data_IF_212973177252
#
_entry.id   IF_212973177252
#
_cell.length_a   1.000
_cell.length_b   1.000
_cell.length_c   1.000
_cell.angle_alpha   90.00
_cell.angle_beta   90.00
_cell.angle_gamma   90.00
#
_symmetry.space_group_name_H-M   'P 1'
#
loop_
_entity.id
_entity.type
_entity.pdbx_description
1 polymer ?
#
# COMPACT_ATOMS: atom_id res chain seq x y z
N UNK A 1 -2.43 12.03 -9.02
CA UNK A 1 -1.60 11.19 -8.52
C UNK A 1 -0.55 11.29 -7.14
N UNK A 2 -0.97 10.65 -6.09
CA UNK A 2 -0.58 11.01 -4.54
C UNK A 2 0.60 9.88 -4.51
N UNK A 3 1.87 11.00 -4.03
CA UNK A 3 2.94 10.38 -3.64
C UNK A 3 3.43 10.92 -1.83
N UNK A 4 3.75 9.33 -1.60
CA UNK A 4 4.06 9.86 0.21
C UNK A 4 5.69 9.24 0.13
N UNK A 5 6.76 9.58 1.21
CA UNK A 5 7.58 9.42 1.45
C UNK A 5 7.66 9.23 2.99
N UNK A 6 8.97 8.52 2.65
CA UNK A 6 9.62 7.99 4.54
C UNK A 6 10.57 9.68 5.08
N UNK A 7 10.89 9.28 5.89
CA UNK A 7 11.85 10.79 6.71
C UNK A 7 13.07 10.93 6.07
N UNK A 8 13.62 9.73 5.10
CA UNK A 8 14.87 9.73 4.32
C UNK A 8 14.70 10.21 3.15
N UNK A 9 13.43 10.90 2.76
CA UNK A 9 13.36 11.28 1.49
C UNK A 9 12.87 9.93 0.58
N UNK A 10 13.14 8.85 0.65
CA UNK A 10 12.49 8.10 -0.07
C UNK A 10 11.00 7.72 -0.32
N UNK A 11 10.70 7.48 -2.07
CA UNK A 11 9.57 7.15 -1.74
C UNK A 11 8.67 5.94 -1.07
N UNK A 12 7.47 6.14 -0.67
CA UNK A 12 7.16 5.17 0.21
C UNK A 12 5.79 4.62 -0.28
N UNK A 13 5.32 5.53 -1.23
CA UNK A 13 4.05 4.73 -2.04
C UNK A 13 3.81 6.01 -3.28
N UNK A 14 3.07 5.15 -4.24
CA UNK A 14 2.70 5.74 -5.65
C UNK A 14 1.29 5.40 -5.87
N UNK A 15 0.55 6.43 -5.27
CA UNK A 15 -1.09 6.08 -5.38
C UNK A 15 -1.69 6.85 -6.54
N UNK A 16 -2.47 5.72 -7.98
CA UNK A 16 -2.69 6.48 -8.66
C UNK A 16 -4.68 6.98 -7.94
N UNK A 17 -4.84 8.43 -8.26
CA UNK A 17 -6.28 9.15 -8.15
C UNK A 17 -7.33 9.46 -8.92
N UNK A 18 -8.51 9.21 -8.91
CA UNK A 18 -9.34 9.98 -9.70
C UNK A 18 -10.53 10.51 -9.07
N UNK A 19 -10.94 11.53 -9.22
CA UNK A 19 -11.97 12.30 -8.53
C UNK A 19 -11.39 12.39 -7.13
N UNK A 20 -10.69 12.80 -6.23
CA UNK A 20 -10.02 12.71 -5.40
C UNK A 20 -9.78 10.96 -4.66
N UNK A 21 -10.17 10.11 -5.28
CA UNK A 21 -10.17 9.18 -4.61
C UNK A 21 -9.52 8.84 -5.39
N UNK A 22 -8.27 7.47 -4.34
CA UNK A 22 -7.55 6.14 -5.13
C UNK A 22 -8.27 5.19 -5.65
N UNK A 23 -7.83 5.26 -6.88
CA UNK A 23 -8.25 4.37 -8.14
C UNK A 23 -7.20 3.50 -8.66
N UNK A 24 -7.09 2.22 -8.66
CA UNK A 24 -6.40 1.66 -9.87
C UNK A 24 -5.04 0.89 -8.88
N UNK A 25 -3.53 0.34 -9.68
CA UNK A 25 -2.72 -0.06 -8.69
C UNK A 25 -2.08 0.99 -8.30
N UNK A 26 -1.73 0.55 -6.87
CA UNK A 26 -0.65 1.61 -6.18
C UNK A 26 1.03 0.56 -5.85
N UNK A 27 1.46 1.37 -6.22
CA UNK A 27 2.58 0.99 -5.80
C UNK A 27 3.52 1.35 -4.41
N UNK A 28 4.09 0.52 -3.62
CA UNK A 28 4.57 0.79 -1.90
C UNK A 28 5.86 0.04 -2.12
N UNK A 29 6.97 0.78 -1.81
CA UNK A 29 7.86 0.45 -1.39
C UNK A 29 9.03 0.60 0.06
N UNK A 30 9.74 0.09 0.06
CA UNK A 30 10.58 -0.28 1.51
C UNK A 30 11.69 1.13 1.71
N UNK A 31 12.08 1.46 2.71
CA UNK A 31 13.36 2.29 3.32
C UNK A 31 14.07 2.24 2.26
N UNK A 32 14.87 1.67 1.53
CA UNK A 32 15.89 1.65 0.56
C UNK A 32 15.37 2.03 -0.94
N UNK A 33 14.15 1.83 -1.06
CA UNK A 33 13.26 2.36 -2.47
C UNK A 33 12.95 0.95 -3.05
N UNK A 34 13.26 -0.12 -2.80
CA UNK A 34 12.57 -1.17 -3.46
C UNK A 34 11.30 -0.96 -3.43
N UNK A 35 11.10 -2.02 -4.18
CA UNK A 35 9.45 -2.23 -4.11
C UNK A 35 8.95 -4.01 -3.70
N UNK A 36 7.41 -3.10 -2.83
CA UNK A 36 7.56 -4.68 -1.75
C UNK A 36 6.29 -5.06 -2.24
N UNK A 37 5.54 -4.14 -2.43
CA UNK A 37 3.75 -4.60 -2.86
C UNK A 37 3.41 -4.25 -4.11
N UNK A 38 2.23 -4.49 -5.14
CA UNK A 38 0.78 -3.58 -5.24
C UNK A 38 -0.33 -3.79 -4.39
N UNK A 39 -0.58 -2.91 -4.78
CA UNK A 39 -2.08 -2.37 -3.56
C UNK A 39 -3.30 -1.90 -5.09
N UNK A 40 -4.02 -2.49 -5.28
CA UNK A 40 -5.04 -2.27 -6.40
C UNK A 40 -6.42 -1.68 -4.97
N UNK A 41 -6.67 -0.17 -5.51
CA UNK A 41 -7.64 0.59 -5.01
C UNK A 41 -8.64 0.63 -6.01
N UNK A 42 -10.09 0.84 -5.35
CA UNK A 42 -11.32 0.98 -6.14
C UNK A 42 -11.98 1.93 -4.98
N UNK A 43 -12.20 3.13 -5.39
CA UNK A 43 -12.80 4.50 -4.81
C UNK A 43 -12.51 4.44 -3.27
N UNK A 44 -11.34 4.67 -3.21
CA UNK A 44 -10.64 4.47 -2.25
C UNK A 44 -10.58 3.24 -1.09
N UNK A 45 -11.01 2.30 -1.56
CA UNK A 45 -11.07 0.93 -0.63
C UNK A 45 -10.56 -0.05 -1.44
N UNK A 46 -9.41 -1.12 -0.54
CA UNK A 46 -8.23 -1.65 -0.79
C UNK A 46 -8.97 -3.16 -1.42
N UNK A 47 -8.63 -3.53 -2.41
CA UNK A 47 -9.53 -4.42 -3.31
C UNK A 47 -8.93 -5.80 -3.23
N UNK A 48 -7.08 -5.54 -2.81
CA UNK A 48 -6.42 -6.80 -2.77
C UNK A 48 -4.52 -5.82 -2.55
N UNK A 49 -3.50 -6.72 -2.31
CA UNK A 49 -2.68 -6.43 -1.66
C UNK A 49 -1.56 -7.61 -2.50
N UNK A 50 -1.03 -7.77 -3.38
CA UNK A 50 0.18 -8.63 -3.83
C UNK A 50 1.59 -8.11 -3.45
N UNK A 51 1.97 -9.11 -2.76
CA UNK A 51 3.99 -8.81 -2.46
C UNK A 51 4.45 -9.07 -3.74
N UNK A 52 5.99 -8.59 -4.14
CA UNK A 52 6.39 -9.13 -5.04
C UNK A 52 7.19 -10.28 -5.16
N UNK A 53 7.16 -11.00 -4.06
CA UNK A 53 7.40 -12.36 -4.11
C UNK A 53 6.15 -12.92 -4.58
N UNK A 54 4.87 -12.97 -4.70
CA UNK A 54 3.74 -13.57 -4.87
C UNK A 54 2.74 -14.07 -3.74
N UNK A 55 3.19 -13.64 -2.50
CA UNK A 55 2.01 -13.64 -1.45
C UNK A 55 1.21 -12.79 -1.41
N UNK A 56 -0.01 -13.29 -1.01
CA UNK A 56 -1.61 -12.23 -1.08
C UNK A 56 -1.60 -11.92 0.35
N UNK A 57 -2.25 -10.95 0.69
CA UNK A 57 -2.71 -10.62 1.67
C UNK A 57 -4.41 -11.18 2.29
N UNK A 58 -4.44 -11.65 3.47
CA UNK A 58 -5.94 -12.18 3.86
C UNK A 58 -6.79 -11.55 3.97
N UNK A 59 -7.85 -11.27 3.51
CA UNK A 59 -8.97 -11.02 3.97
C UNK A 59 -9.05 -10.11 5.83
N UNK A 60 -8.69 -11.02 6.26
CA UNK A 60 -8.37 -10.67 7.96
C UNK A 60 -6.95 -8.99 7.66
N UNK A 61 -6.06 -9.75 7.12
CA UNK A 61 -5.14 -8.37 6.66
C UNK A 61 -5.44 -7.17 6.28
N UNK A 62 -6.25 -7.12 5.14
CA UNK A 62 -7.19 -6.33 4.55
C UNK A 62 -8.06 -5.34 5.45
N UNK A 63 -8.87 -6.09 6.15
CA UNK A 63 -9.52 -5.54 7.28
C UNK A 63 -8.98 -5.23 8.46
N UNK A 64 -7.95 -5.40 8.74
CA UNK A 64 -6.85 -4.49 9.63
C UNK A 64 -6.73 -3.39 9.23
N UNK A 65 -6.10 -3.28 7.90
CA UNK A 65 -5.51 -2.12 6.95
C UNK A 65 -6.63 -1.31 6.53
N UNK A 66 -7.44 -1.51 6.44
CA UNK A 66 -8.87 -0.63 6.25
C UNK A 66 -9.17 0.30 7.49
N UNK A 67 -8.69 -0.23 8.97
CA UNK A 67 -9.45 0.25 10.02
C UNK A 67 -8.09 1.07 10.21
N UNK A 68 -6.98 0.83 10.06
CA UNK A 68 -6.21 1.56 10.31
C UNK A 68 -6.40 3.03 9.76
N UNK A 69 -5.79 4.33 10.91
CA UNK A 69 -5.24 5.14 10.95
C UNK A 69 -4.32 6.06 9.08
N UNK A 70 -3.50 4.78 9.00
CA UNK A 70 -2.29 5.22 8.03
C UNK A 70 -2.24 3.69 7.39
N UNK A 71 -3.46 3.34 6.22
CA UNK A 71 -3.11 2.56 5.64
C UNK A 71 -2.00 1.34 4.75
N UNK A 72 -0.90 3.23 4.71
CA UNK A 72 0.32 2.63 3.81
C UNK A 72 1.38 2.25 4.89
N UNK A 73 1.26 2.53 5.97
CA UNK A 73 2.10 2.05 7.06
C UNK A 73 1.73 1.24 7.80
N UNK A 74 0.66 0.64 8.06
CA UNK A 74 -0.01 -0.94 8.13
C UNK A 74 0.24 -1.64 7.46
N UNK A 75 0.20 -1.50 6.41
CA UNK A 75 0.53 -2.36 4.75
C UNK A 75 1.99 -2.50 4.99
N UNK A 76 2.85 -1.88 5.56
CA UNK A 76 4.41 -2.02 5.08
C UNK A 76 4.87 -2.49 6.82
N UNK A 77 3.86 -2.37 7.77
CA UNK A 77 3.93 -3.11 8.86
C UNK A 77 3.46 -4.72 8.86
N UNK A 78 2.62 -5.26 8.33
CA UNK A 78 2.31 -6.31 7.97
C UNK A 78 3.55 -7.28 7.25
N UNK A 79 3.23 -6.43 5.87
CA UNK A 79 4.52 -7.50 5.21
C UNK A 79 6.13 -7.48 5.69
N UNK A 80 6.76 -6.80 6.59
CA UNK A 80 7.49 -7.13 7.45
C UNK A 80 7.21 -8.32 8.72
N UNK A 81 6.52 -8.56 8.80
CA UNK A 81 5.94 -9.59 9.72
C UNK A 81 5.84 -11.29 8.72
N UNK A 82 5.70 -10.85 7.69
CA UNK A 82 5.79 -12.30 6.84
C UNK A 82 6.61 -13.23 6.52
#
# INVERSE_FOLDING_TARGET
>A
MWKTYYENGNLKAKTPCKDDKAQGIARFYNKNGDMIMKVLYKDDEIQSITCTNGKQFTSEQLARIQHANNHIDEAIQIYNEL
#
